data_IF_792109492613
#
_entry.id   IF_792109492613
#
_cell.length_a   1.000
_cell.length_b   1.000
_cell.length_c   1.000
_cell.angle_alpha   90.00
_cell.angle_beta   90.00
_cell.angle_gamma   90.00
#
_symmetry.space_group_name_H-M   'P 1'
#
loop_
_entity.id
_entity.type
_entity.pdbx_description
1 polymer ?
#
# COMPACT_ATOMS: atom_id res chain seq x y z
N UNK A 1 40.21 26.45 -12.16
CA UNK A 1 40.97 26.25 -10.75
C UNK A 1 39.58 25.56 -10.28
N UNK A 2 39.79 24.06 -9.80
CA UNK A 2 38.67 23.40 -9.48
C UNK A 2 38.39 23.98 -8.44
N UNK A 3 36.96 23.94 -7.29
CA UNK A 3 36.70 24.26 -6.06
C UNK A 3 37.10 22.98 -5.48
N UNK A 4 37.89 22.79 -4.54
CA UNK A 4 38.37 21.22 -3.27
C UNK A 4 37.00 21.38 -2.35
N UNK A 5 35.68 20.72 -3.04
CA UNK A 5 34.93 20.20 -2.12
C UNK A 5 35.29 20.44 -0.49
N UNK A 6 35.69 20.90 0.30
CA UNK A 6 36.00 20.80 1.64
C UNK A 6 35.42 19.52 2.49
N UNK A 7 35.51 18.36 2.42
CA UNK A 7 35.02 17.28 2.71
C UNK A 7 35.64 17.70 4.61
N UNK A 8 34.81 18.08 5.32
CA UNK A 8 34.93 18.25 6.78
C UNK A 8 35.05 17.26 7.64
N UNK A 9 35.95 16.78 8.14
CA UNK A 9 35.95 15.09 8.91
C UNK A 9 35.46 15.48 10.15
N UNK A 10 34.37 15.44 10.36
CA UNK A 10 34.31 15.65 11.80
C UNK A 10 34.17 14.60 12.68
N UNK A 11 34.21 13.95 13.97
CA UNK A 11 34.46 12.74 14.70
C UNK A 11 32.85 13.05 15.84
N UNK A 12 31.79 13.57 14.79
CA UNK A 12 30.91 13.03 15.45
C UNK A 12 29.58 11.93 15.22
N UNK A 13 29.26 11.52 16.34
CA UNK A 13 28.31 10.17 16.17
C UNK A 13 26.84 10.71 15.20
N UNK A 14 26.77 11.76 15.27
CA UNK A 14 25.56 11.85 15.34
C UNK A 14 24.92 11.67 13.73
N UNK A 15 24.12 10.59 13.80
CA UNK A 15 23.75 10.22 12.28
C UNK A 15 22.83 11.16 11.51
N UNK A 16 22.21 11.78 11.94
CA UNK A 16 21.21 12.76 11.43
C UNK A 16 22.11 14.05 10.68
N UNK A 17 22.91 14.78 10.85
CA UNK A 17 23.77 15.80 10.51
C UNK A 17 24.91 15.31 9.60
N UNK A 18 25.14 14.13 9.44
CA UNK A 18 26.71 14.01 8.39
C UNK A 18 26.13 13.01 7.61
N UNK A 19 25.86 13.36 6.33
CA UNK A 19 25.28 11.89 5.67
C UNK A 19 26.25 11.21 4.66
N UNK A 20 27.54 11.90 4.80
CA UNK A 20 28.63 10.40 4.22
C UNK A 20 29.54 10.79 5.47
N UNK A 21 30.11 9.45 5.57
CA UNK A 21 30.78 8.52 7.12
C UNK A 21 31.89 7.44 6.23
N UNK A 22 33.15 7.74 6.37
CA UNK A 22 34.18 6.31 6.32
C UNK A 22 33.94 6.32 7.75
N UNK A 23 33.83 5.10 8.31
CA UNK A 23 33.96 3.96 9.75
C UNK A 23 35.40 3.11 9.40
N UNK A 24 36.27 3.07 10.23
CA UNK A 24 36.99 2.83 10.09
C UNK A 24 36.65 1.54 11.38
N UNK A 25 36.51 0.38 10.95
CA UNK A 25 35.86 -1.03 11.80
C UNK A 25 37.14 -1.81 11.99
N UNK A 26 37.56 -1.89 13.25
CA UNK A 26 38.09 -2.14 14.22
C UNK A 26 37.82 -4.35 14.43
N UNK A 27 38.71 -4.93 13.96
CA UNK A 27 37.95 -6.38 14.03
C UNK A 27 37.48 -7.16 15.16
N UNK A 28 37.16 -6.53 16.16
CA UNK A 28 36.61 -6.42 17.36
C UNK A 28 35.65 -5.44 17.72
N UNK A 29 34.95 -5.00 16.77
CA UNK A 29 34.02 -3.99 16.92
C UNK A 29 33.03 -4.60 15.52
N UNK A 30 31.98 -4.90 16.05
CA UNK A 30 30.45 -5.19 14.71
C UNK A 30 29.89 -3.19 14.45
N UNK A 31 30.23 -3.32 13.34
CA UNK A 31 29.61 -2.04 12.91
C UNK A 31 28.00 -1.92 12.77
N UNK A 32 27.67 -2.30 14.03
CA UNK A 32 26.14 -1.97 14.27
C UNK A 32 25.85 -0.50 14.59
N UNK A 33 25.71 0.76 14.14
CA UNK A 33 25.35 1.78 14.16
C UNK A 33 24.02 1.38 14.62
N UNK A 34 24.52 1.62 16.31
CA UNK A 34 22.82 1.55 17.33
C UNK A 34 22.71 3.00 17.52
N UNK A 35 21.79 3.57 16.29
CA UNK A 35 20.87 4.60 16.32
C UNK A 35 20.81 5.17 17.97
N UNK A 36 21.60 6.76 18.06
CA UNK A 36 21.19 6.82 19.57
C UNK A 36 19.69 6.94 19.52
N UNK A 37 18.99 6.30 20.55
CA UNK A 37 17.95 6.35 20.50
C UNK A 37 17.20 7.92 21.02
N UNK A 38 16.56 8.25 19.96
CA UNK A 38 16.09 9.55 20.08
C UNK A 38 15.66 9.73 21.41
N UNK A 39 14.87 10.99 21.89
CA UNK A 39 14.06 11.12 23.84
C UNK A 39 13.06 10.68 23.73
N UNK A 40 13.39 9.59 24.56
CA UNK A 40 12.59 8.26 25.16
C UNK A 40 12.02 9.06 26.43
N UNK A 41 10.40 8.57 26.37
CA UNK A 41 9.38 9.10 27.49
C UNK A 41 9.08 7.28 28.26
N UNK A 42 8.93 7.77 29.69
CA UNK A 42 8.53 6.20 30.34
C UNK A 42 6.92 5.92 30.01
N UNK A 43 7.29 4.78 29.57
CA UNK A 43 5.11 3.98 29.21
C UNK A 43 4.41 4.88 29.84
N UNK A 44 4.67 4.50 31.35
CA UNK A 44 3.16 5.14 32.26
C UNK A 44 4.26 6.23 32.25
N UNK A 45 3.23 6.93 32.85
CA UNK A 45 1.71 6.88 32.66
C UNK A 45 1.99 7.78 31.11
N UNK A 46 2.51 7.99 30.75
CA UNK A 46 2.48 9.07 29.48
C UNK A 46 2.06 8.12 28.29
N UNK A 47 2.09 7.10 27.84
CA UNK A 47 1.35 6.02 26.47
C UNK A 47 0.60 5.61 26.84
N UNK A 48 -0.25 5.19 28.23
CA UNK A 48 -1.27 4.66 28.83
C UNK A 48 -2.09 5.62 28.91
N UNK A 49 -1.96 7.22 28.95
CA UNK A 49 -3.31 8.10 29.03
C UNK A 49 -3.67 8.42 27.72
N UNK A 50 -2.79 8.23 26.63
CA UNK A 50 -2.87 8.84 25.09
C UNK A 50 -3.99 7.59 24.87
N UNK A 51 -3.31 6.56 25.29
CA UNK A 51 -4.10 5.12 24.39
C UNK A 51 -5.40 4.98 25.11
N UNK A 52 -5.69 5.79 26.49
CA UNK A 52 -7.39 5.84 27.32
C UNK A 52 -7.77 6.56 26.27
N UNK A 53 -7.24 7.78 26.37
CA UNK A 53 -8.07 9.15 25.38
C UNK A 53 -8.53 8.56 24.25
N UNK A 54 -7.53 7.78 23.32
CA UNK A 54 -7.57 7.42 21.95
C UNK A 54 -8.87 6.29 22.04
N UNK A 55 -8.65 5.31 22.39
CA UNK A 55 -9.80 4.48 23.37
C UNK A 55 -11.48 4.94 23.73
N UNK A 56 -11.16 6.04 24.76
CA UNK A 56 -12.42 6.75 24.55
C UNK A 56 -13.15 7.56 23.71
N UNK A 57 -11.96 8.20 22.60
CA UNK A 57 -12.86 8.90 21.55
C UNK A 57 -13.63 8.21 20.64
N UNK A 58 -12.89 7.08 20.20
CA UNK A 58 -12.79 5.48 19.66
C UNK A 58 -14.74 4.99 20.07
N UNK A 59 -14.60 4.83 21.20
CA UNK A 59 -16.44 4.57 22.07
C UNK A 59 -16.85 5.55 21.82
N UNK A 60 -16.72 6.92 22.14
CA UNK A 60 -17.35 7.86 21.75
C UNK A 60 -17.82 8.23 20.42
N UNK A 61 -17.02 7.80 19.41
CA UNK A 61 -17.82 7.89 17.74
C UNK A 61 -18.24 7.00 17.51
N UNK A 62 -18.39 5.51 17.99
CA UNK A 62 -19.09 4.39 17.88
C UNK A 62 -19.93 4.50 18.54
N UNK A 63 -20.80 5.07 19.85
CA UNK A 63 -21.89 5.10 20.34
C UNK A 63 -22.33 6.41 19.34
N UNK A 64 -21.81 7.74 18.99
CA UNK A 64 -22.61 8.32 18.22
C UNK A 64 -22.28 7.91 16.28
N UNK A 65 -21.82 7.19 16.37
CA UNK A 65 -22.60 6.59 14.92
C UNK A 65 -23.57 5.31 14.81
N UNK A 66 -23.55 4.42 16.18
CA UNK A 66 -24.61 3.96 16.63
C UNK A 66 -26.45 4.51 17.26
N UNK A 67 -26.04 5.78 17.48
CA UNK A 67 -27.34 6.63 17.72
C UNK A 67 -27.93 7.26 16.43
N UNK A 68 -26.94 7.86 15.45
CA UNK A 68 -27.62 8.47 14.24
C UNK A 68 -27.96 7.59 13.24
N UNK A 69 -27.39 6.14 13.12
CA UNK A 69 -27.25 5.12 11.86
C UNK A 69 -28.15 3.73 12.73
N UNK A 70 -29.14 3.42 12.65
CA UNK A 70 -30.08 2.36 13.17
C UNK A 70 -29.49 0.98 11.76
N UNK A 71 -28.78 0.09 12.75
CA UNK A 71 -28.35 -1.21 12.04
C UNK A 71 -29.92 -2.09 12.45
N UNK A 72 -30.81 -2.48 10.88
CA UNK A 72 -31.89 -3.15 10.43
C UNK A 72 -31.81 -4.50 10.58
N UNK A 73 -32.23 -5.13 11.79
CA UNK A 73 -32.09 -6.28 11.75
C UNK A 73 -32.96 -7.29 11.21
N UNK A 74 -32.19 -8.37 10.42
CA UNK A 74 -33.05 -9.17 9.22
C UNK A 74 -33.53 -10.21 9.91
N UNK A 75 -34.20 -10.97 8.69
CA UNK A 75 -35.56 -12.00 9.47
C UNK A 75 -34.55 -13.06 10.09
N UNK A 76 -35.23 -14.25 10.45
CA UNK A 76 -34.14 -15.33 11.48
C UNK A 76 -34.45 -16.14 9.98
N UNK A 77 -32.69 -17.05 10.45
CA UNK A 77 -32.23 -17.67 9.52
C UNK A 77 -33.05 -18.95 8.84
N UNK A 78 -33.68 -18.95 7.18
CA UNK A 78 -34.20 -20.03 6.84
C UNK A 78 -33.75 -20.36 5.60
N UNK A 79 -33.14 -21.68 5.78
CA UNK A 79 -31.96 -22.62 4.39
C UNK A 79 -32.70 -22.75 3.45
N UNK A 80 -33.94 -22.45 3.55
CA UNK A 80 -35.06 -22.69 1.94
C UNK A 80 -35.46 -21.51 1.66
N UNK A 81 -34.56 -20.10 1.74
CA UNK A 81 -35.15 -19.17 1.05
C UNK A 81 -33.31 -18.17 1.00
N UNK A 82 -32.79 -17.92 -0.12
CA UNK A 82 -32.05 -17.00 -0.30
C UNK A 82 -32.24 -15.75 -0.36
N UNK A 83 -31.82 -14.46 0.62
CA UNK A 83 -32.23 -13.34 0.44
C UNK A 83 -31.61 -12.77 -0.92
N UNK A 84 -32.49 -11.79 -1.22
CA UNK A 84 -31.49 -11.07 -2.85
C UNK A 84 -32.18 -9.64 -2.46
N UNK A 85 -30.86 -9.15 -2.52
CA UNK A 85 -29.73 -9.22 -2.49
C UNK A 85 -29.22 -9.71 -1.32
N UNK A 86 -28.18 -10.59 -1.64
CA UNK A 86 -27.32 -11.14 -0.19
C UNK A 86 -26.05 -10.14 -0.58
N UNK A 87 -25.92 -9.57 0.18
CA UNK A 87 -24.22 -8.36 0.85
C UNK A 87 -23.59 -9.27 1.65
N UNK A 88 -22.08 -9.17 1.71
CA UNK A 88 -21.26 -9.07 2.39
C UNK A 88 -21.25 -8.22 3.15
N UNK A 89 -20.20 -8.23 4.41
CA UNK A 89 -20.02 -7.12 5.74
C UNK A 89 -19.28 -6.21 4.63
N UNK A 90 -19.01 -4.74 4.55
CA UNK A 90 -18.43 -3.91 3.59
C UNK A 90 -16.61 -4.35 3.60
N UNK A 91 -15.75 -5.01 4.67
CA UNK A 91 -14.44 -5.50 4.48
C UNK A 91 -14.56 -6.33 3.92
N UNK A 92 -15.23 -7.37 3.48
CA UNK A 92 -15.63 -8.27 2.49
C UNK A 92 -16.34 -7.49 0.68
N UNK A 93 -17.04 -6.83 1.06
CA UNK A 93 -17.59 -6.40 -0.30
C UNK A 93 -16.56 -6.28 -1.44
N UNK A 94 -15.46 -5.90 -1.55
CA UNK A 94 -14.54 -6.53 -2.71
C UNK A 94 -13.89 -8.01 -3.06
N UNK A 95 -13.85 -8.58 -1.73
CA UNK A 95 -13.61 -9.90 -2.18
C UNK A 95 -14.84 -10.74 -3.12
N UNK A 96 -16.05 -10.26 -2.75
CA UNK A 96 -17.38 -10.52 -3.24
C UNK A 96 -17.11 -10.50 -4.42
N UNK A 97 -17.04 -9.00 -5.20
CA UNK A 97 -17.07 -8.60 -6.05
C UNK A 97 -15.53 -9.36 -7.05
N UNK A 98 -14.59 -9.80 -6.73
CA UNK A 98 -13.46 -10.58 -7.55
C UNK A 98 -14.06 -11.96 -7.42
N UNK A 99 -15.28 -12.27 -6.53
CA UNK A 99 -15.83 -14.13 -6.87
C UNK A 99 -17.05 -14.03 -8.16
N UNK A 100 -17.27 -12.83 -8.28
CA UNK A 100 -18.15 -12.54 -9.84
C UNK A 100 -17.28 -12.90 -10.77
N UNK A 101 -16.00 -12.49 -10.71
CA UNK A 101 -15.00 -12.23 -11.92
C UNK A 101 -14.11 -13.54 -12.07
N UNK A 102 -13.88 -14.21 -11.24
CA UNK A 102 -12.85 -14.93 -11.13
C UNK A 102 -13.92 -16.47 -10.79
N UNK A 103 -13.54 -17.97 -11.13
CA UNK A 103 -14.00 -18.64 -10.20
C UNK A 103 -13.31 -18.16 -9.01
N UNK A 104 -14.38 -19.30 -8.03
CA UNK A 104 -14.51 -19.50 -6.62
C UNK A 104 -13.33 -19.94 -5.85
N UNK A 105 -12.61 -20.60 -6.24
CA UNK A 105 -11.25 -21.17 -6.02
C UNK A 105 -10.56 -20.29 -5.87
N UNK A 106 -10.35 -19.38 -7.34
CA UNK A 106 -9.42 -18.07 -7.67
C UNK A 106 -9.14 -17.05 -6.77
N UNK A 107 -10.57 -16.46 -6.67
CA UNK A 107 -10.86 -15.25 -5.70
C UNK A 107 -10.80 -15.39 -4.61
N UNK A 108 -11.48 -16.68 -4.00
CA UNK A 108 -11.69 -16.84 -2.15
C UNK A 108 -10.70 -17.33 -1.95
N UNK A 109 -9.68 -18.46 -2.51
CA UNK A 109 -8.85 -19.12 -1.68
C UNK A 109 -7.37 -18.60 -2.63
N UNK A 110 -7.17 -18.83 -3.57
CA UNK A 110 -6.10 -18.68 -3.93
C UNK A 110 -5.38 -17.16 -4.48
N UNK A 111 -5.97 -15.76 -4.47
CA UNK A 111 -5.84 -14.68 -4.60
C UNK A 111 -5.46 -14.14 -2.59
N UNK A 112 -6.20 -14.60 -1.91
CA UNK A 112 -5.84 -14.21 -0.79
C UNK A 112 -4.84 -14.65 0.45
N UNK A 113 -4.88 -16.04 -0.50
CA UNK A 113 -3.28 -16.85 0.38
C UNK A 113 -1.68 -16.14 -0.14
N UNK A 114 -1.94 -15.71 -1.39
CA UNK A 114 -0.70 -15.21 -2.70
C UNK A 114 -0.44 -13.80 -1.91
N UNK A 115 -1.38 -13.19 -1.16
CA UNK A 115 -1.76 -11.89 -0.73
C UNK A 115 -0.42 -12.25 0.69
N UNK A 116 -1.19 -13.26 1.61
CA UNK A 116 -0.85 -13.48 2.66
C UNK A 116 0.58 -14.15 2.75
N UNK A 117 1.15 -14.99 1.73
CA UNK A 117 2.66 -15.21 1.38
C UNK A 117 3.35 -14.21 1.11
N UNK A 118 3.09 -13.18 0.37
CA UNK A 118 3.77 -12.12 -0.16
C UNK A 118 3.92 -10.93 0.89
N UNK A 119 3.22 -11.06 1.91
CA UNK A 119 3.27 -9.98 3.13
C UNK A 119 4.55 -10.98 4.21
N UNK A 120 4.39 -12.20 4.10
CA UNK A 120 5.55 -13.07 4.80
C UNK A 120 6.78 -13.11 3.73
N UNK A 121 6.84 -12.89 2.52
CA UNK A 121 8.22 -13.20 1.64
C UNK A 121 8.65 -11.63 1.76
N UNK A 122 8.22 -10.59 1.71
CA UNK A 122 8.38 -9.25 1.45
C UNK A 122 9.74 -8.71 1.84
N UNK A 123 9.59 -9.17 3.45
CA UNK A 123 10.86 -8.87 4.32
C UNK A 123 12.27 -9.88 4.00
N UNK A 124 11.89 -10.45 3.28
CA UNK A 124 13.02 -11.59 3.14
C UNK A 124 13.73 -11.30 1.74
N UNK A 125 13.35 -10.03 1.08
CA UNK A 125 13.68 -9.70 -0.64
C UNK A 125 13.84 -8.63 -0.13
N UNK A 126 14.70 -8.10 -1.35
CA UNK A 126 15.52 -6.82 -1.36
C UNK A 126 14.90 -6.13 -2.16
N UNK A 127 13.48 -5.62 -1.92
CA UNK A 127 12.41 -5.15 -2.61
C UNK A 127 12.55 -3.96 -2.15
N UNK A 128 13.13 -2.95 -2.86
CA UNK A 128 13.78 -1.79 -2.64
C UNK A 128 13.45 -0.90 -1.47
N UNK A 129 14.07 -1.56 -0.48
CA UNK A 129 14.29 -1.00 1.24
C UNK A 129 14.49 0.25 1.09
N UNK A 130 15.20 0.74 0.10
CA UNK A 130 15.73 2.56 0.37
C UNK A 130 15.17 3.32 -0.24
N UNK A 131 13.88 2.94 -0.63
CA UNK A 131 12.61 3.66 -1.13
C UNK A 131 13.08 4.90 -2.05
N UNK A 132 14.35 4.28 -2.76
CA UNK A 132 14.73 4.98 -4.52
C UNK A 132 13.24 5.09 -4.99
N UNK A 133 13.52 5.91 -5.94
CA UNK A 133 12.03 6.14 -7.13
C UNK A 133 12.56 4.87 -8.07
N UNK A 134 11.16 3.99 -8.97
CA UNK A 134 11.71 3.21 -9.70
C UNK A 134 12.06 3.14 -10.93
N UNK A 135 12.82 4.72 -11.12
CA UNK A 135 13.60 4.71 -12.18
C UNK A 135 14.41 5.41 -12.27
N UNK A 136 15.16 5.20 -10.86
CA UNK A 136 16.34 6.02 -10.83
C UNK A 136 17.78 5.34 -11.37
N UNK A 137 17.89 3.71 -10.94
CA UNK A 137 19.01 3.33 -10.68
C UNK A 137 19.09 2.64 -12.80
N UNK A 138 17.79 2.06 -13.28
CA UNK A 138 17.73 1.12 -14.49
C UNK A 138 16.58 1.21 -15.20
N UNK A 139 16.79 2.56 -15.31
CA UNK A 139 15.25 3.01 -16.30
C UNK A 139 14.73 2.61 -17.14
N UNK A 140 15.40 1.49 -18.12
CA UNK A 140 15.32 1.24 -19.13
C UNK A 140 14.72 -0.55 -19.11
N UNK A 141 15.39 -0.75 -18.09
CA UNK A 141 15.14 -2.43 -17.67
C UNK A 141 14.00 -2.13 -16.31
N UNK A 142 13.28 -1.19 -15.78
CA UNK A 142 12.59 -0.84 -14.92
C UNK A 142 11.53 -1.01 -16.01
N UNK A 143 11.28 0.07 -16.95
CA UNK A 143 10.31 0.51 -18.30
C UNK A 143 9.82 -1.08 -18.81
N UNK A 144 10.38 -1.78 -19.29
CA UNK A 144 10.21 -2.77 -20.10
C UNK A 144 9.88 -3.63 -18.81
N UNK A 145 9.95 -4.23 -17.81
CA UNK A 145 9.32 -4.98 -16.55
C UNK A 145 8.02 -4.49 -16.32
N UNK A 146 7.80 -3.11 -16.39
CA UNK A 146 6.18 -2.62 -15.74
C UNK A 146 5.40 -2.96 -17.08
N UNK A 147 6.26 -2.40 -18.39
CA UNK A 147 5.35 -2.38 -19.29
C UNK A 147 4.80 -4.01 -19.65
N UNK A 148 5.80 -4.96 -19.39
CA UNK A 148 5.12 -6.44 -19.66
C UNK A 148 4.04 -7.04 -18.74
N UNK A 149 4.30 -6.41 -17.08
CA UNK A 149 3.52 -6.09 -16.30
C UNK A 149 1.90 -6.48 -16.21
N UNK A 150 2.49 -4.81 -16.56
CA UNK A 150 0.97 -4.23 -16.80
C UNK A 150 0.30 -4.48 -18.23
N UNK A 151 1.03 -5.26 -19.02
CA UNK A 151 0.32 -5.47 -20.28
C UNK A 151 -0.75 -7.05 -19.79
N UNK A 152 0.14 -7.65 -19.03
CA UNK A 152 -0.01 -9.38 -18.97
C UNK A 152 -1.01 -9.05 -18.14
N UNK A 153 -1.01 -8.46 -17.03
CA UNK A 153 -2.15 -7.98 -15.99
C UNK A 153 -3.32 -7.10 -17.01
N UNK A 154 -3.56 -6.14 -17.55
CA UNK A 154 -4.42 -6.01 -18.11
C UNK A 154 -5.33 -6.90 -19.37
N UNK A 155 -4.28 -7.64 -19.88
CA UNK A 155 -4.64 -8.68 -20.88
C UNK A 155 -5.53 -10.22 -19.70
N UNK A 156 -4.60 -10.42 -18.83
CA UNK A 156 -5.37 -10.91 -17.77
C UNK A 156 -7.16 -10.65 -17.15
N UNK A 157 -7.04 -9.53 -16.96
CA UNK A 157 -7.89 -8.50 -16.97
C UNK A 157 -9.05 -8.67 -17.75
N UNK A 158 -8.88 -8.07 -18.77
CA UNK A 158 -9.47 -8.43 -20.35
C UNK A 158 -10.17 -9.46 -20.40
N UNK A 159 -8.94 -10.77 -20.47
CA UNK A 159 -9.97 -11.79 -20.65
C UNK A 159 -10.96 -12.27 -19.91
N UNK A 160 -10.99 -12.31 -18.26
CA UNK A 160 -11.89 -12.49 -17.10
C UNK A 160 -13.18 -11.43 -17.50
N UNK A 161 -12.77 -10.13 -18.34
CA UNK A 161 -13.95 -9.01 -18.41
C UNK A 161 -13.71 -8.25 -17.21
N UNK A 162 -13.40 -8.17 -15.90
CA UNK A 162 -12.93 -7.93 -14.90
C UNK A 162 -12.63 -6.42 -15.04
N UNK A 163 -14.09 -5.61 -15.78
CA UNK A 163 -13.82 -4.32 -15.79
C UNK A 163 -13.78 -3.04 -14.85
N UNK A 164 -14.07 -3.62 -13.27
CA UNK A 164 -14.04 -2.72 -11.95
C UNK A 164 -12.75 -2.91 -11.41
N UNK A 165 -12.19 -4.05 -11.71
CA UNK A 165 -10.14 -3.99 -11.63
C UNK A 165 -9.70 -3.35 -12.70
N UNK A 166 -10.19 -3.49 -13.88
CA UNK A 166 -9.51 -3.14 -15.22
C UNK A 166 -9.50 -2.02 -15.34
N UNK A 167 -10.24 -1.05 -14.53
CA UNK A 167 -10.57 0.24 -15.30
C UNK A 167 -9.48 1.44 -13.80
N UNK A 168 -9.19 0.93 -12.31
CA UNK A 168 -8.45 1.49 -11.82
C UNK A 168 -7.01 1.29 -11.58
N UNK A 169 -6.92 -0.24 -12.42
CA UNK A 169 -5.31 -0.98 -12.84
C UNK A 169 -4.87 0.13 -14.25
N UNK A 170 -5.31 0.12 -14.67
CA UNK A 170 -5.41 1.38 -16.36
C UNK A 170 -4.80 2.44 -15.89
N UNK A 171 -5.81 2.92 -15.08
CA UNK A 171 -5.27 4.50 -14.23
C UNK A 171 -4.22 4.51 -13.79
N UNK A 172 -3.79 4.02 -12.75
CA UNK A 172 -2.39 3.82 -11.93
C UNK A 172 -1.38 3.43 -13.01
N UNK A 173 -1.98 2.33 -13.95
CA UNK A 173 -0.85 2.11 -14.90
C UNK A 173 -0.20 3.22 -15.66
N UNK A 174 -1.42 3.99 -16.38
CA UNK A 174 -0.97 5.07 -17.38
C UNK A 174 -0.72 6.19 -16.22
N UNK A 175 -0.99 6.43 -15.28
CA UNK A 175 -0.01 7.43 -14.22
C UNK A 175 1.26 6.97 -13.45
N UNK A 176 1.64 5.76 -13.83
CA UNK A 176 2.69 4.91 -13.32
C UNK A 176 3.84 5.49 -15.15
N UNK A 177 3.38 5.08 -16.18
CA UNK A 177 3.80 5.36 -17.19
C UNK A 177 4.32 6.93 -17.56
N UNK A 178 3.35 7.90 -17.39
CA UNK A 178 3.18 9.06 -17.15
C UNK A 178 4.53 9.73 -16.13
N UNK A 179 4.56 9.04 -15.25
CA UNK A 179 5.87 9.01 -14.48
C UNK A 179 7.52 8.95 -14.75
N UNK A 180 7.29 8.15 -15.68
CA UNK A 180 8.67 7.69 -16.40
C UNK A 180 8.74 8.85 -17.64
N UNK A 181 7.78 9.74 -18.42
CA UNK A 181 7.96 10.49 -19.10
C UNK A 181 8.47 11.74 -18.64
N UNK A 182 7.94 12.57 -17.29
CA UNK A 182 7.79 13.53 -16.54
C UNK A 182 9.11 13.75 -15.49
N UNK A 183 10.28 12.26 -15.80
CA UNK A 183 11.29 12.04 -14.90
C UNK A 183 12.29 13.25 -15.35
N UNK A 184 12.12 13.50 -16.18
CA UNK A 184 13.23 14.18 -16.47
C UNK A 184 12.94 16.32 -16.95
N UNK A 185 12.12 16.11 -16.48
CA UNK A 185 11.07 17.83 -16.49
C UNK A 185 11.98 18.45 -15.39
N UNK A 186 11.73 19.75 -15.76
CA UNK A 186 12.11 20.95 -13.96
C UNK A 186 10.66 20.86 -13.06
N UNK A 187 11.50 20.93 -12.06
CA UNK A 187 10.15 21.33 -10.90
C UNK A 187 8.70 21.47 -11.08
N UNK A 188 8.24 20.46 -10.29
CA UNK A 188 6.48 20.75 -10.18
C UNK A 188 6.07 19.52 -9.52
N UNK A 189 4.65 19.60 -9.37
CA UNK A 189 3.63 18.19 -9.14
C UNK A 189 4.05 17.36 -9.55
N UNK A 190 3.94 17.12 -10.98
CA UNK A 190 4.25 16.00 -12.02
C UNK A 190 5.53 15.49 -11.41
N UNK A 191 6.41 15.82 -10.87
CA UNK A 191 7.73 15.21 -10.75
C UNK A 191 7.41 14.57 -9.39
N UNK A 192 7.03 15.07 -8.61
CA UNK A 192 6.90 14.72 -7.45
C UNK A 192 6.09 12.80 -7.63
N UNK A 193 5.32 12.12 -8.83
CA UNK A 193 4.98 11.17 -9.10
C UNK A 193 6.58 10.44 -9.87
N UNK A 194 7.28 10.98 -10.04
CA UNK A 194 8.71 10.41 -10.23
C UNK A 194 9.48 9.79 -9.59
N UNK A 195 9.36 10.63 -8.36
CA UNK A 195 10.72 10.17 -7.60
C UNK A 195 9.45 8.83 -6.41
N UNK A 196 8.68 8.63 -6.23
CA UNK A 196 8.05 7.73 -5.53
C UNK A 196 8.81 6.04 -5.78
N UNK A 197 8.61 5.51 -4.95
CA UNK A 197 9.40 4.18 -4.92
C UNK A 197 8.20 2.93 -5.47
N UNK A 198 8.31 1.78 -5.80
CA UNK A 198 7.95 0.66 -6.16
C UNK A 198 6.48 0.33 -5.09
N UNK A 199 7.25 0.47 -4.28
CA UNK A 199 5.95 -0.04 -3.15
C UNK A 199 4.89 1.19 -3.27
N UNK A 200 4.95 2.65 -3.10
CA UNK A 200 3.68 3.16 -3.42
C UNK A 200 3.38 3.65 -4.34
N UNK A 201 3.78 2.88 -5.90
CA UNK A 201 2.84 2.19 -6.36
C UNK A 201 1.96 1.30 -6.88
N UNK A 202 2.10 0.17 -5.76
CA UNK A 202 1.62 -1.14 -5.49
C UNK A 202 0.51 -1.09 -4.82
N UNK A 203 0.90 0.10 -3.38
CA UNK A 203 0.08 0.21 -2.82
C UNK A 203 -1.12 1.53 -3.11
N UNK A 204 -0.98 2.22 -4.07
CA UNK A 204 -2.19 2.75 -5.01
C UNK A 204 -2.65 2.16 -5.30
N UNK A 205 -2.31 1.46 -6.32
CA UNK A 205 -3.04 0.47 -7.06
C UNK A 205 -4.02 -0.65 -6.52
N UNK A 206 -3.51 -0.91 -5.31
CA UNK A 206 -4.04 -1.88 -4.56
C UNK A 206 -5.32 -0.95 -3.67
N UNK A 207 -4.90 0.10 -3.44
CA UNK A 207 -6.14 0.67 -2.84
C UNK A 207 -6.88 1.27 -3.74
N UNK A 208 -6.70 1.94 -5.26
CA UNK A 208 -7.77 2.17 -6.27
C UNK A 208 -8.71 1.01 -6.37
N UNK A 209 -7.89 -0.38 -6.39
CA UNK A 209 -8.88 -1.25 -6.91
C UNK A 209 -9.76 -1.51 -5.53
N UNK A 210 -8.96 -2.04 -4.40
CA UNK A 210 -10.00 -1.94 -2.79
C UNK A 210 -11.32 -1.15 -3.49
N UNK A 211 -10.93 -0.06 -3.35
CA UNK A 211 -11.43 1.39 -2.84
C UNK A 211 -13.00 1.34 -4.23
N UNK A 212 -12.76 1.04 -5.73
CA UNK A 212 -13.21 0.79 -6.67
C UNK A 212 -13.86 -0.23 -6.76
N UNK A 213 -13.63 -1.67 -6.21
CA UNK A 213 -14.87 -2.96 -5.66
C UNK A 213 -15.92 -2.41 -4.85
N UNK A 214 -14.99 -1.80 -3.47
CA UNK A 214 -16.12 -1.66 -2.51
C UNK A 214 -17.07 -1.09 -2.89
N UNK A 215 -16.94 0.30 -3.99
CA UNK A 215 -17.86 1.30 -4.49
C UNK A 215 -19.08 0.44 -5.24
N UNK A 216 -18.07 -0.20 -6.65
CA UNK A 216 -19.10 -1.36 -7.18
C UNK A 216 -20.28 -1.69 -6.69
N UNK A 217 -19.50 -2.91 -5.40
CA UNK A 217 -20.55 -3.63 -4.72
C UNK A 217 -21.34 -2.95 -3.72
N UNK A 218 -21.22 -1.50 -3.43
CA UNK A 218 -21.98 -1.13 -2.51
C UNK A 218 -23.14 -0.34 -3.55
N UNK A 219 -22.78 0.42 -4.39
CA UNK A 219 -23.44 1.14 -4.88
C UNK A 219 -23.99 0.28 -6.29
N UNK A 220 -23.35 -0.38 -6.66
CA UNK A 220 -24.13 -0.74 -8.37
C UNK A 220 -24.65 -2.53 -8.40
N UNK A 221 -24.47 -3.15 -7.04
CA UNK A 221 -24.96 -4.21 -7.31
C UNK A 221 -26.30 -4.11 -6.33
N UNK A 222 -27.20 -4.38 -6.62
CA UNK A 222 -28.77 -4.29 -6.72
C UNK A 222 -29.74 -5.72 -6.51
N UNK A 223 -30.35 -6.03 -6.91
CA UNK A 223 -31.57 -7.38 -6.49
C UNK A 223 -31.58 -8.08 -7.97
N UNK A 224 -30.89 -9.18 -8.21
CA UNK A 224 -30.94 -10.09 -8.62
C UNK A 224 -29.74 -9.64 -9.97
N UNK A 225 -28.27 -9.53 -9.11
CA UNK A 225 -27.16 -9.59 -9.40
C UNK A 225 -26.06 -10.30 -8.78
#
# INVERSE_FOLDING_TARGET
>A
MMEKNKIETGFSSDAKKEARRVVFVTKKTSAKVVGDPGPQLMTYPHLLIREAMAFQLLVIAMVLVALFWDAPLEQLANPLLTPNPAKAPWYFLGLQELLHFFPPFVAGILIPTLVVIALVVIPYFNVNIEGEAIWARRPWHNLRAVLITVIVLLAFLAVFHAWTILAPTALVATLLLFSYIVRQGKKGWLRALATKPLSWWVMTWFIAVAICLTVVGTFFRGPGW
#
